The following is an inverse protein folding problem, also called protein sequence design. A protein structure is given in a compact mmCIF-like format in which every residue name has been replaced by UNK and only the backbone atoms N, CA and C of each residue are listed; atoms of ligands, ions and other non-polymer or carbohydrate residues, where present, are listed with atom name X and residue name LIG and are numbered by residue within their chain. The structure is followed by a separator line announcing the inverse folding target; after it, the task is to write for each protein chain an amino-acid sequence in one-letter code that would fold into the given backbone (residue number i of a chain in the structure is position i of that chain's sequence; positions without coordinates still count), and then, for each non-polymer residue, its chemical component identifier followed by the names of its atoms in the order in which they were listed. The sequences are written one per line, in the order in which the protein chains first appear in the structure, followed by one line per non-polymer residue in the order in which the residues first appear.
data_IF_612605605222
#
_entry.id   IF_612605605222
#
_cell.length_a   1.000
_cell.length_b   1.000
_cell.length_c   1.000
_cell.angle_alpha   90.00
_cell.angle_beta   90.00
_cell.angle_gamma   90.00
#
_symmetry.space_group_name_H-M   'P 1'
#
loop_
_entity.id
_entity.type
_entity.pdbx_description
1 polymer ?
#
# COMPACT_ATOMS: atom_id res chain seq x y z
N UNK A 1 20.26 25.10 -12.43
CA UNK A 1 19.64 23.96 -11.30
C UNK A 1 18.08 23.23 -12.71
N UNK A 2 18.14 22.50 -11.95
CA UNK A 2 17.41 20.73 -12.74
C UNK A 2 16.01 20.87 -13.00
N UNK A 3 15.31 20.63 -13.90
CA UNK A 3 13.86 19.71 -13.91
C UNK A 3 13.86 19.14 -15.24
N UNK A 4 14.34 17.86 -15.21
CA UNK A 4 14.26 16.79 -16.25
C UNK A 4 12.61 16.27 -16.84
N UNK A 5 12.10 17.45 -17.67
CA UNK A 5 10.67 16.73 -17.55
C UNK A 5 10.57 15.08 -18.54
N UNK A 6 10.47 14.07 -17.77
CA UNK A 6 10.03 13.11 -18.43
C UNK A 6 8.37 13.74 -18.95
N UNK A 7 8.20 13.00 -20.10
CA UNK A 7 6.35 13.66 -20.32
C UNK A 7 5.44 12.79 -19.61
N UNK A 8 4.61 13.57 -19.32
CA UNK A 8 3.25 13.16 -18.78
C UNK A 8 2.87 11.83 -19.32
N UNK A 9 2.62 10.66 -17.93
CA UNK A 9 1.99 9.50 -17.92
C UNK A 9 1.12 9.22 -17.24
N UNK A 10 0.15 10.72 -16.79
CA UNK A 10 -1.09 10.42 -15.88
C UNK A 10 -1.80 8.97 -16.83
N UNK A 11 -1.99 7.54 -16.16
CA UNK A 11 -2.91 6.69 -16.21
C UNK A 11 -3.98 6.59 -14.94
N UNK A 12 -4.89 7.44 -15.48
CA UNK A 12 -6.40 6.95 -15.04
C UNK A 12 -6.55 5.98 -13.68
N UNK A 13 -6.99 6.54 -12.93
CA UNK A 13 -7.60 5.98 -11.80
C UNK A 13 -7.43 4.26 -11.50
N UNK A 14 -6.36 3.69 -12.03
CA UNK A 14 -6.03 2.56 -11.88
C UNK A 14 -4.95 2.03 -11.91
N UNK A 15 -3.87 2.81 -11.14
CA UNK A 15 -2.40 2.42 -10.85
C UNK A 15 -2.25 1.82 -9.45
N UNK A 16 -3.01 1.11 -8.83
CA UNK A 16 -3.10 -0.02 -8.00
C UNK A 16 -2.42 -1.34 -8.53
N UNK A 17 -1.03 -1.41 -7.76
CA UNK A 17 -0.40 -2.67 -8.22
C UNK A 17 -0.89 -3.89 -7.67
N UNK A 18 -1.17 -4.97 -8.47
CA UNK A 18 -2.01 -6.11 -8.06
C UNK A 18 -1.49 -6.49 -6.65
N UNK A 19 -2.27 -6.74 -5.88
CA UNK A 19 -1.18 -6.61 -4.31
C UNK A 19 -1.30 -8.22 -4.63
N UNK A 20 0.17 -8.58 -3.98
CA UNK A 20 0.80 -10.39 -4.88
C UNK A 20 0.01 -11.28 -4.22
N UNK A 21 -0.56 -12.60 -4.18
CA UNK A 21 -1.14 -13.47 -3.29
C UNK A 21 -0.43 -14.06 -2.55
N UNK A 22 0.85 -14.01 -2.23
CA UNK A 22 1.45 -13.75 -0.81
C UNK A 22 1.16 -13.28 0.38
N UNK A 23 0.57 -12.33 0.10
CA UNK A 23 0.08 -11.02 0.90
C UNK A 23 -0.59 -11.41 1.90
N UNK A 24 -0.97 -11.09 3.24
CA UNK A 24 -1.82 -11.38 4.15
C UNK A 24 -3.03 -11.17 3.60
N UNK A 25 -4.20 -11.71 3.98
CA UNK A 25 -5.54 -11.29 3.44
C UNK A 25 -6.23 -10.18 4.37
N UNK A 26 -5.76 -9.89 5.43
CA UNK A 26 -5.48 -8.86 5.99
C UNK A 26 -4.93 -7.54 6.05
N UNK A 27 -4.03 -7.82 4.79
CA UNK A 27 -3.21 -6.39 4.41
C UNK A 27 -4.28 -6.03 3.28
N UNK A 28 -3.98 -7.05 2.00
CA UNK A 28 -4.84 -6.88 1.07
C UNK A 28 -6.27 -5.91 1.65
N UNK A 29 -6.98 -6.68 2.95
CA UNK A 29 -8.20 -5.84 3.29
C UNK A 29 -8.19 -4.24 3.34
N UNK A 30 -6.73 -4.46 4.09
CA UNK A 30 -6.96 -2.84 4.45
C UNK A 30 -6.06 -1.54 3.43
N UNK A 31 -5.59 -2.48 2.24
CA UNK A 31 -5.64 -0.90 1.18
C UNK A 31 -6.42 -1.32 0.28
N UNK A 32 -7.45 -2.33 0.11
CA UNK A 32 -8.84 -1.98 -0.50
C UNK A 32 -9.66 -0.92 0.10
N UNK A 33 -9.94 -0.81 1.67
CA UNK A 33 -10.35 -0.42 2.43
C UNK A 33 -9.80 1.54 2.21
N UNK A 34 -8.44 1.60 2.03
CA UNK A 34 -7.90 2.93 2.09
C UNK A 34 -8.30 3.32 0.64
N UNK A 35 -8.10 2.48 -0.44
CA UNK A 35 -8.82 2.57 -2.04
C UNK A 35 -10.00 2.83 -2.07
N UNK A 36 -10.88 2.87 -1.44
CA UNK A 36 -12.24 2.96 -1.65
C UNK A 36 -12.67 3.98 -2.42
N UNK A 37 -13.39 3.86 -3.45
CA UNK A 37 -13.78 5.00 -4.57
C UNK A 37 -14.40 5.88 -3.77
N UNK A 38 -15.41 5.77 -2.38
CA UNK A 38 -16.26 6.78 -1.81
C UNK A 38 -14.84 7.91 -0.89
N UNK A 39 -15.12 8.52 -0.83
CA UNK A 39 -14.67 9.04 0.45
C UNK A 39 -14.74 8.74 2.17
N UNK A 40 -15.97 8.61 2.58
CA UNK A 40 -16.42 8.50 3.64
C UNK A 40 -15.96 6.88 4.13
N UNK A 41 -15.99 6.01 3.37
CA UNK A 41 -15.73 4.68 3.40
C UNK A 41 -14.18 4.15 3.69
N UNK A 42 -13.01 5.16 3.51
CA UNK A 42 -11.65 5.21 3.86
C UNK A 42 -11.77 5.51 5.48
N UNK A 43 -10.90 4.72 5.57
CA UNK A 43 -10.64 4.30 7.00
C UNK A 43 -9.53 5.96 7.53
N UNK A 44 -9.81 6.43 8.98
CA UNK A 44 -8.90 7.71 9.60
C UNK A 44 -7.49 7.06 9.25
N UNK A 45 -6.75 8.12 9.35
CA UNK A 45 -5.12 7.90 9.62
C UNK A 45 -4.68 7.14 10.53
N UNK A 46 -5.81 7.35 11.84
CA UNK A 46 -5.50 6.57 13.08
C UNK A 46 -6.02 5.16 13.28
N UNK A 47 -6.83 5.08 12.34
CA UNK A 47 -7.33 3.52 12.09
C UNK A 47 -5.92 2.59 11.70
N UNK A 48 -5.89 3.22 10.59
CA UNK A 48 -4.96 2.69 9.30
C UNK A 48 -3.49 2.61 10.31
N UNK A 49 -3.41 3.25 10.97
CA UNK A 49 -2.02 3.00 11.91
C UNK A 49 -1.94 2.35 13.10
N UNK A 50 -3.60 2.17 13.58
CA UNK A 50 -3.60 0.77 14.77
C UNK A 50 -3.55 -0.18 14.17
N UNK A 51 -4.07 -0.75 12.49
CA UNK A 51 -4.54 -1.89 12.43
C UNK A 51 -2.77 -2.41 11.92
N UNK A 52 -2.33 -1.32 11.30
CA UNK A 52 -0.85 -1.82 10.93
C UNK A 52 -0.17 -2.12 11.51
N UNK A 53 0.36 -1.48 12.80
CA UNK A 53 0.90 -1.95 14.08
C UNK A 53 0.14 -3.27 14.74
N UNK A 54 -0.86 -3.38 14.60
CA UNK A 54 -1.46 -5.00 15.22
C UNK A 54 -1.03 -5.77 14.10
N UNK A 55 -1.01 -5.64 12.46
CA UNK A 55 -1.07 -6.50 11.67
C UNK A 55 1.12 -6.88 11.77
N UNK A 56 1.75 -5.82 11.98
CA UNK A 56 3.47 -5.74 11.72
C UNK A 56 3.76 -6.73 12.92
N UNK A 57 3.00 -6.54 14.15
CA UNK A 57 3.16 -7.47 15.18
C UNK A 57 2.98 -8.84 15.33
N UNK A 58 2.10 -9.13 14.37
CA UNK A 58 1.28 -10.51 14.52
C UNK A 58 2.48 -10.98 13.48
N UNK A 59 3.28 -10.36 11.65
CA UNK A 59 4.31 -10.84 11.15
C UNK A 59 5.32 -10.58 11.65
N UNK A 60 6.42 -11.20 12.27
CA UNK A 60 7.79 -11.05 12.61
C UNK A 60 8.77 -11.37 10.98
N UNK A 61 9.02 -10.18 10.96
CA UNK A 61 9.46 -9.74 9.99
C UNK A 61 10.69 -11.10 9.69
N UNK A 62 10.59 -11.71 8.88
CA UNK A 62 11.58 -12.44 8.47
C UNK A 62 12.74 -11.52 7.76
N UNK A 63 13.68 -10.79 7.75
CA UNK A 63 14.27 -9.48 7.07
C UNK A 63 14.67 -10.69 5.70
N UNK A 64 13.38 -10.30 4.89
CA UNK A 64 13.65 -10.33 3.31
C UNK A 64 14.78 -9.79 3.10
N UNK A 65 16.08 -10.26 2.84
CA UNK A 65 17.46 -9.91 2.45
C UNK A 65 17.05 -9.80 0.80
N UNK A 66 16.73 -8.82 0.11
CA UNK A 66 16.92 -8.47 -0.97
C UNK A 66 18.64 -8.65 -0.93
N UNK A 67 18.79 -9.42 -2.00
CA UNK A 67 20.38 -9.54 -2.61
C UNK A 67 20.70 -7.97 -3.23
N UNK A 68 21.40 -7.16 -3.04
CA UNK A 68 21.94 -6.26 -3.37
C UNK A 68 22.76 -6.91 -4.74
N UNK A 69 22.12 -6.05 -6.03
CA UNK A 69 22.94 -6.41 -7.06
C UNK A 69 23.52 -4.82 -7.36
#
# INVERSE_FOLDING_TARGET
MAISSSPSGIVNNTLRPPVPSFCDTEWRMLMEQCWAPDPPIRPSFTEIARRLRTMAAACPTRPHAHPAK
#
